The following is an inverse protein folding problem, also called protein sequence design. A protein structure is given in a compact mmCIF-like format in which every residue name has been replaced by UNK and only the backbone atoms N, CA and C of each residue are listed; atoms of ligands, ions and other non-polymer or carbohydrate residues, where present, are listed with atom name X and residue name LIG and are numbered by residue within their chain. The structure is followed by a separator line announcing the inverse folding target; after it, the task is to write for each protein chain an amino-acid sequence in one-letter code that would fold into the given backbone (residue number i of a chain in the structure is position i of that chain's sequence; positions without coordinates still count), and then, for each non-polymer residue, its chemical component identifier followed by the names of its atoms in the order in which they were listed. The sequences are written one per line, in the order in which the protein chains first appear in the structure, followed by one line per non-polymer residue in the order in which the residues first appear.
data_IF_670689810055
#
_entry.id   IF_670689810055
#
_cell.length_a   1.000
_cell.length_b   1.000
_cell.length_c   1.000
_cell.angle_alpha   90.00
_cell.angle_beta   90.00
_cell.angle_gamma   90.00
#
_symmetry.space_group_name_H-M   'P 1'
#
loop_
_entity.id
_entity.type
_entity.pdbx_description
1 polymer ?
#
# COMPACT_ATOMS: atom_id res chain seq x y z
N UNK A 1 21.85 12.37 9.48
CA UNK A 1 23.09 11.84 8.65
C UNK A 1 21.95 11.80 7.07
N UNK A 2 22.59 12.25 5.86
CA UNK A 2 21.54 12.20 4.81
C UNK A 2 22.07 11.05 4.41
N UNK A 3 21.48 9.72 3.94
CA UNK A 3 21.82 8.39 3.18
C UNK A 3 22.53 8.58 1.94
N UNK A 4 23.54 7.33 1.44
CA UNK A 4 24.26 7.63 0.20
C UNK A 4 23.42 7.41 -1.14
N UNK A 5 21.73 7.12 -1.03
CA UNK A 5 20.68 6.42 -1.82
C UNK A 5 21.11 7.59 -3.21
N UNK A 6 20.76 7.18 -4.38
CA UNK A 6 20.71 8.01 -5.23
C UNK A 6 18.71 8.08 -5.91
N UNK A 7 17.92 9.48 -6.01
CA UNK A 7 17.31 9.23 -6.39
C UNK A 7 16.65 10.02 -7.45
N UNK A 8 16.13 9.12 -8.21
CA UNK A 8 15.52 9.77 -9.60
C UNK A 8 14.02 9.90 -9.76
N UNK A 9 13.20 11.25 -9.55
CA UNK A 9 12.15 11.38 -9.62
C UNK A 9 12.11 11.47 -10.90
N UNK A 10 10.40 10.64 -11.57
CA UNK A 10 10.13 10.84 -12.82
C UNK A 10 8.54 11.24 -12.93
N UNK A 11 7.98 11.84 -14.04
CA UNK A 11 6.71 12.42 -13.93
C UNK A 11 6.65 13.61 -12.94
N UNK A 12 7.40 14.88 -12.39
CA UNK A 12 7.16 15.55 -12.04
C UNK A 12 6.10 16.53 -12.05
N UNK A 13 5.59 16.40 -13.29
CA UNK A 13 4.49 17.27 -13.61
C UNK A 13 2.98 17.12 -13.08
N UNK A 14 3.26 15.69 -12.56
CA UNK A 14 2.06 14.97 -11.81
C UNK A 14 1.73 15.10 -9.93
N UNK A 15 2.81 15.79 -9.94
CA UNK A 15 3.16 15.98 -8.42
C UNK A 15 2.29 16.77 -8.04
N UNK A 16 1.88 16.37 -7.13
CA UNK A 16 0.40 17.50 -5.85
C UNK A 16 0.99 18.14 -4.42
N UNK A 17 -0.09 19.44 -4.87
CA UNK A 17 0.42 19.86 -3.60
C UNK A 17 -0.80 20.29 -2.66
N UNK A 18 -0.57 20.17 -1.42
CA UNK A 18 -1.74 21.07 -1.14
C UNK A 18 -2.55 22.58 -0.99
N UNK A 19 -4.15 22.36 -0.97
CA UNK A 19 -4.36 23.65 -1.25
C UNK A 19 -4.50 23.81 -3.22
N UNK A 20 -5.67 24.59 -3.31
CA UNK A 20 -6.30 25.09 -4.82
C UNK A 20 -5.43 25.61 -5.47
N UNK A 21 -5.20 25.72 -6.86
CA UNK A 21 -4.30 26.25 -8.07
C UNK A 21 -4.38 28.28 -7.45
N UNK A 22 -5.10 28.78 -7.14
CA UNK A 22 -4.92 30.19 -6.91
C UNK A 22 -4.51 30.22 -6.16
N UNK A 23 -4.58 29.51 -4.50
CA UNK A 23 -3.43 29.48 -3.21
C UNK A 23 -2.37 29.57 -4.07
N UNK A 24 -1.75 28.13 -5.09
CA UNK A 24 -0.36 28.02 -5.23
C UNK A 24 0.03 28.83 -6.00
N UNK A 25 -0.76 29.49 -6.87
CA UNK A 25 0.16 30.37 -8.05
C UNK A 25 0.63 31.47 -7.42
N UNK A 26 -0.29 31.94 -6.25
CA UNK A 26 -0.05 33.41 -5.16
C UNK A 26 1.27 33.34 -4.81
N UNK A 27 1.42 32.06 -3.91
CA UNK A 27 2.65 32.25 -3.20
C UNK A 27 3.84 32.44 -4.38
N UNK A 28 3.41 31.69 -5.62
CA UNK A 28 4.76 31.03 -6.20
C UNK A 28 4.67 32.78 -7.59
N UNK A 29 4.13 33.48 -7.50
CA UNK A 29 3.80 35.23 -7.56
C UNK A 29 4.71 35.97 -6.77
N UNK A 30 4.17 35.34 -5.90
CA UNK A 30 5.18 36.53 -4.58
C UNK A 30 6.43 36.14 -4.44
N UNK A 31 7.08 34.71 -5.05
CA UNK A 31 8.61 34.36 -5.06
C UNK A 31 9.00 35.08 -6.46
N UNK A 32 8.28 35.02 -7.75
CA UNK A 32 8.94 35.50 -8.92
C UNK A 32 8.84 37.26 -8.61
N UNK A 33 8.31 38.05 -7.47
CA UNK A 33 8.63 38.90 -7.43
C UNK A 33 10.06 39.25 -6.76
N UNK A 34 10.20 38.02 -5.85
CA UNK A 34 11.86 38.08 -5.33
C UNK A 34 13.19 38.35 -6.19
N UNK A 35 13.37 39.52 -7.09
CA UNK A 35 14.19 39.67 -7.66
C UNK A 35 15.92 40.62 -6.89
N UNK A 36 16.70 40.48 -7.69
CA UNK A 36 17.75 41.30 -7.11
C UNK A 36 17.36 42.78 -7.94
N UNK A 37 17.53 43.77 -7.40
CA UNK A 37 17.09 45.36 -7.82
C UNK A 37 18.16 45.75 -8.52
N UNK A 38 19.33 45.68 -7.69
CA UNK A 38 20.53 46.16 -9.28
C UNK A 38 20.88 45.19 -10.73
N UNK A 39 21.03 44.15 -10.53
CA UNK A 39 20.95 42.89 -11.50
C UNK A 39 20.32 42.14 -11.23
N UNK A 40 19.11 41.70 -12.06
CA UNK A 40 18.14 40.54 -11.96
C UNK A 40 18.72 39.79 -12.23
N UNK A 41 19.81 39.37 -13.23
CA UNK A 41 20.61 38.10 -13.50
C UNK A 41 21.38 37.92 -12.47
N UNK A 42 22.06 38.19 -11.41
CA UNK A 42 22.35 37.18 -10.68
C UNK A 42 21.94 37.41 -9.14
N UNK A 43 20.35 37.83 -9.47
CA UNK A 43 19.18 37.19 -8.33
C UNK A 43 18.49 36.14 -8.13
N UNK A 44 18.35 35.29 -7.74
CA UNK A 44 17.35 34.78 -7.13
C UNK A 44 17.23 34.01 -9.03
N UNK A 45 17.27 32.43 -9.18
CA UNK A 45 16.57 32.29 -10.09
C UNK A 45 15.40 31.35 -10.11
N UNK A 46 14.38 32.09 -10.40
CA UNK A 46 13.19 31.49 -10.78
C UNK A 46 12.77 30.07 -11.63
N UNK A 47 12.90 29.05 -11.48
CA UNK A 47 12.93 27.74 -12.68
C UNK A 47 11.11 28.07 -13.25
N UNK A 48 10.46 27.16 -14.11
CA UNK A 48 9.16 27.18 -14.57
C UNK A 48 8.79 25.75 -14.56
N UNK A 49 9.67 24.86 -14.81
CA UNK A 49 9.62 23.30 -15.00
C UNK A 49 9.80 22.61 -13.82
N UNK A 50 8.39 21.83 -13.56
CA UNK A 50 7.92 21.36 -12.51
C UNK A 50 9.14 20.29 -11.64
N UNK A 51 10.08 19.56 -12.42
CA UNK A 51 10.98 18.84 -12.07
C UNK A 51 11.94 19.99 -11.41
N UNK A 52 12.34 20.94 -12.06
CA UNK A 52 13.37 22.12 -11.17
C UNK A 52 12.57 22.93 -10.18
N UNK A 53 11.31 22.54 -10.35
CA UNK A 53 10.74 23.46 -9.11
C UNK A 53 10.95 22.22 -7.53
N UNK A 54 10.55 20.85 -7.77
CA UNK A 54 11.11 19.89 -7.11
C UNK A 54 12.36 19.93 -6.69
N UNK A 55 13.89 20.16 -7.67
CA UNK A 55 14.60 19.82 -7.35
C UNK A 55 15.31 21.36 -6.44
N UNK A 56 14.64 22.59 -6.73
CA UNK A 56 15.09 23.66 -5.75
C UNK A 56 14.39 23.60 -4.25
N UNK A 57 12.82 22.96 -4.49
CA UNK A 57 12.36 22.65 -2.67
C UNK A 57 13.80 21.61 -2.22
N UNK A 58 14.02 20.74 -2.87
CA UNK A 58 14.84 20.09 -2.30
C UNK A 58 16.18 20.20 -2.12
N UNK A 59 17.21 21.09 -2.18
CA UNK A 59 17.99 21.86 -2.45
C UNK A 59 17.72 22.85 -0.90
N UNK A 60 16.36 23.18 -0.93
CA UNK A 60 16.42 24.33 0.00
C UNK A 60 16.40 23.64 1.78
N UNK A 61 16.01 22.01 1.50
CA UNK A 61 16.24 21.16 2.59
C UNK A 61 17.35 20.78 2.91
N UNK A 62 18.14 20.90 1.83
CA UNK A 62 19.92 20.62 2.20
C UNK A 62 21.10 21.06 2.52
N UNK A 63 21.81 20.92 2.68
CA UNK A 63 22.99 21.82 3.36
C UNK A 63 23.69 22.39 2.17
N UNK A 64 23.10 22.50 0.74
CA UNK A 64 23.97 22.06 -0.21
C UNK A 64 24.81 23.46 -0.65
N UNK A 65 25.91 24.04 0.33
CA UNK A 65 26.73 25.09 0.30
C UNK A 65 27.66 24.47 0.57
N UNK A 66 27.74 23.21 0.76
CA UNK A 66 28.71 22.24 1.41
C UNK A 66 28.88 20.96 0.21
N UNK A 67 30.22 20.43 0.31
CA UNK A 67 30.48 19.31 -0.34
C UNK A 67 30.02 18.17 -0.46
N UNK A 68 29.24 18.13 0.83
CA UNK A 68 28.52 17.12 0.70
C UNK A 68 27.35 16.90 0.71
N UNK A 69 26.73 17.89 0.49
CA UNK A 69 25.15 18.84 0.28
C UNK A 69 25.19 18.89 -1.15
N UNK A 70 26.07 19.16 -1.92
CA UNK A 70 26.29 19.41 -3.22
C UNK A 70 26.06 17.86 -3.82
N UNK A 71 27.39 17.09 -3.51
CA UNK A 71 27.40 15.41 -3.51
C UNK A 71 25.45 15.05 -3.75
N UNK A 72 25.27 15.43 -2.43
CA UNK A 72 23.90 14.74 -2.46
C UNK A 72 23.03 15.34 -3.65
N UNK A 73 22.74 16.27 -3.90
CA UNK A 73 22.40 17.20 -4.96
C UNK A 73 22.57 16.62 -6.12
N UNK A 74 23.94 16.36 -6.76
CA UNK A 74 23.89 15.50 -7.56
C UNK A 74 23.68 13.54 -7.77
N UNK A 75 23.42 13.71 -6.85
CA UNK A 75 22.63 12.41 -6.93
C UNK A 75 21.27 12.36 -7.13
N UNK A 76 20.61 12.96 -7.05
CA UNK A 76 19.10 13.42 -7.23
C UNK A 76 19.27 14.13 -8.64
N UNK A 77 18.09 13.37 -9.77
CA UNK A 77 17.60 13.22 -10.74
C UNK A 77 16.04 13.86 -10.71
N UNK A 78 15.60 14.57 -11.44
CA UNK A 78 14.56 14.83 -11.76
C UNK A 78 13.83 15.17 -13.13
N UNK A 79 13.02 14.68 -13.71
CA UNK A 79 11.79 14.46 -14.98
C UNK A 79 10.89 14.63 -14.98
N UNK A 80 10.18 15.70 -16.31
CA UNK A 80 8.91 15.54 -16.64
C UNK A 80 8.59 14.27 -17.62
N UNK A 81 7.36 13.69 -17.29
CA UNK A 81 7.18 12.59 -17.76
C UNK A 81 7.98 11.50 -17.43
N UNK A 82 8.24 10.36 -18.08
CA UNK A 82 9.41 9.03 -18.49
C UNK A 82 9.99 9.17 -19.30
N UNK A 83 11.54 9.48 -19.21
CA UNK A 83 12.49 9.37 -20.59
C UNK A 83 12.96 8.30 -20.40
N UNK A 84 13.50 7.74 -21.38
CA UNK A 84 14.43 6.84 -21.41
C UNK A 84 15.51 6.98 -20.69
N UNK A 85 16.33 5.46 -19.55
CA UNK A 85 16.18 4.54 -19.64
C UNK A 85 14.98 3.74 -18.61
N UNK A 86 14.33 5.06 -18.02
CA UNK A 86 13.72 4.86 -16.70
C UNK A 86 11.84 4.57 -17.40
N UNK A 87 11.74 4.49 -18.49
CA UNK A 87 10.02 4.15 -18.76
C UNK A 87 10.22 2.13 -18.78
N UNK A 88 11.14 1.66 -19.38
CA UNK A 88 11.45 0.19 -18.94
C UNK A 88 11.83 -0.47 -17.50
N UNK A 89 11.84 0.49 -16.26
CA UNK A 89 12.86 0.12 -14.88
C UNK A 89 10.94 0.19 -14.02
N UNK A 90 10.96 -0.69 -13.21
CA UNK A 90 10.01 -0.59 -12.23
C UNK A 90 9.96 0.79 -11.65
N UNK A 91 9.34 1.38 -11.38
CA UNK A 91 9.16 2.61 -10.47
C UNK A 91 8.65 2.31 -8.77
N UNK A 92 8.90 2.93 -7.81
CA UNK A 92 8.81 2.94 -6.66
C UNK A 92 7.66 3.73 -6.33
N UNK A 93 6.89 3.97 -5.75
CA UNK A 93 5.60 4.79 -4.47
C UNK A 93 6.70 5.30 -3.11
N UNK A 94 6.70 6.44 -2.51
CA UNK A 94 6.70 6.41 -1.50
C UNK A 94 5.31 6.53 -0.40
N UNK A 95 4.94 6.02 0.43
CA UNK A 95 3.91 5.70 0.64
C UNK A 95 3.49 6.88 1.77
N UNK A 96 4.55 6.99 2.45
CA UNK A 96 4.26 8.04 3.29
C UNK A 96 4.57 9.51 2.91
N UNK A 97 3.95 9.69 1.31
CA UNK A 97 4.38 11.30 1.03
C UNK A 97 3.14 11.16 -0.27
N UNK A 98 2.32 9.83 -0.35
CA UNK A 98 1.12 9.91 -0.95
C UNK A 98 0.12 10.86 -0.54
N UNK A 99 -0.79 11.34 -1.92
CA UNK A 99 -1.65 11.89 -1.65
C UNK A 99 -2.76 11.47 -0.59
N UNK A 100 -3.30 10.40 -1.04
CA UNK A 100 -4.17 9.55 -0.68
C UNK A 100 -4.24 8.91 0.82
N UNK A 101 -2.69 8.54 1.21
CA UNK A 101 -2.64 8.52 2.45
C UNK A 101 -2.75 9.89 3.42
N UNK A 102 -2.05 11.29 3.22
CA UNK A 102 -1.69 12.22 3.60
C UNK A 102 -3.09 12.99 3.70
N UNK A 103 -3.79 13.32 2.84
CA UNK A 103 -4.74 14.44 2.98
C UNK A 103 -6.18 13.17 2.38
N UNK A 104 -7.07 14.50 3.51
CA UNK A 104 -8.28 14.37 3.59
C UNK A 104 -8.70 14.34 1.75
N UNK A 105 -9.61 13.41 1.87
CA UNK A 105 -10.37 13.09 0.54
C UNK A 105 -11.21 15.14 -0.25
N UNK A 106 -11.64 15.59 0.37
CA UNK A 106 -11.86 16.33 0.12
C UNK A 106 -11.06 17.91 0.10
N UNK A 107 -10.19 17.66 0.83
CA UNK A 107 -9.02 18.54 0.36
C UNK A 107 -8.81 18.87 -0.84
N UNK A 108 -8.63 20.24 -1.17
CA UNK A 108 -8.48 20.85 -2.42
C UNK A 108 -6.36 21.07 -3.01
N UNK A 109 -6.52 20.31 -3.93
CA UNK A 109 -4.95 19.89 -4.28
C UNK A 109 -4.64 20.80 -5.44
N UNK A 110 -3.39 20.72 -6.26
CA UNK A 110 -3.07 21.36 -7.25
C UNK A 110 -1.74 20.57 -7.70
N UNK A 111 -2.19 20.35 -9.28
CA UNK A 111 -1.06 19.78 -9.96
C UNK A 111 0.28 20.29 -10.26
N UNK A 112 1.44 19.93 -10.00
CA UNK A 112 2.24 20.80 -10.21
C UNK A 112 2.64 21.06 -11.51
N UNK A 113 2.44 20.72 -12.90
CA UNK A 113 2.09 20.71 -13.99
C UNK A 113 1.30 21.56 -14.45
N UNK A 114 0.17 22.11 -14.09
CA UNK A 114 -1.15 23.53 -14.20
C UNK A 114 -0.17 24.50 -13.16
N UNK A 115 0.19 24.12 -12.14
CA UNK A 115 0.98 25.38 -11.51
C UNK A 115 2.12 26.09 -12.66
N UNK A 116 2.78 25.12 -12.64
CA UNK A 116 4.11 25.34 -13.68
C UNK A 116 4.22 25.88 -14.78
N UNK A 117 2.47 25.62 -15.31
CA UNK A 117 2.52 26.37 -16.70
C UNK A 117 1.48 27.65 -16.55
N UNK A 118 0.51 28.26 -15.60
CA UNK A 118 0.16 28.98 -15.49
C UNK A 118 1.72 30.00 -15.10
N UNK A 119 2.35 29.65 -14.51
CA UNK A 119 3.43 30.69 -13.95
C UNK A 119 4.54 30.67 -15.06
N UNK A 120 4.56 30.06 -16.42
CA UNK A 120 4.78 30.14 -17.86
C UNK A 120 6.02 28.97 -17.98
N UNK A 121 5.81 27.89 -17.54
CA UNK A 121 6.09 26.49 -18.14
C UNK A 121 5.57 26.22 -19.65
N UNK A 122 6.09 26.01 -20.73
CA UNK A 122 5.84 26.00 -22.36
C UNK A 122 5.72 24.56 -22.17
N UNK A 123 6.50 23.62 -21.87
CA UNK A 123 6.40 22.10 -22.49
C UNK A 123 5.17 21.22 -21.84
N UNK A 124 4.24 21.70 -21.10
CA UNK A 124 3.09 20.63 -20.33
C UNK A 124 2.43 20.08 -21.96
N UNK A 125 1.97 20.50 -22.97
CA UNK A 125 1.44 19.83 -24.23
C UNK A 125 2.68 18.59 -24.97
N UNK A 126 3.76 18.87 -24.98
CA UNK A 126 4.66 18.24 -25.39
C UNK A 126 5.20 16.97 -24.72
N UNK A 127 4.92 17.35 -23.44
CA UNK A 127 4.99 16.28 -22.23
C UNK A 127 4.12 15.32 -22.06
N UNK A 128 2.40 16.04 -22.10
CA UNK A 128 1.67 15.34 -22.78
C UNK A 128 1.39 14.57 -23.57
N UNK A 129 2.16 15.01 -25.00
CA UNK A 129 1.99 13.93 -26.02
C UNK A 129 2.93 12.55 -25.54
N UNK A 130 3.89 13.00 -25.58
CA UNK A 130 5.21 12.17 -25.16
C UNK A 130 4.20 10.54 -23.96
N UNK A 131 4.01 11.61 -23.02
CA UNK A 131 3.26 10.58 -22.06
C UNK A 131 2.35 9.66 -22.47
N UNK A 132 1.47 10.12 -23.26
CA UNK A 132 0.68 9.50 -24.01
C UNK A 132 0.83 8.09 -24.71
N UNK A 133 1.58 8.83 -25.52
CA UNK A 133 2.41 7.59 -26.54
C UNK A 133 2.66 6.33 -25.90
N UNK A 134 3.71 7.14 -24.31
CA UNK A 134 4.68 5.90 -23.83
C UNK A 134 3.38 4.93 -22.94
N UNK A 135 2.47 5.37 -22.65
CA UNK A 135 0.93 4.67 -21.74
C UNK A 135 0.44 3.75 -22.97
N UNK A 136 0.32 4.15 -24.01
CA UNK A 136 -0.12 3.45 -25.03
C UNK A 136 0.79 1.95 -25.41
N UNK A 137 2.38 2.27 -25.46
CA UNK A 137 3.25 1.14 -25.59
C UNK A 137 3.17 0.47 -24.27
N UNK A 138 3.12 0.69 -23.17
CA UNK A 138 3.32 0.05 -22.15
C UNK A 138 1.37 -0.85 -21.52
N UNK A 139 0.79 -0.28 -22.27
CA UNK A 139 -0.53 -0.77 -22.02
C UNK A 139 -0.58 -2.42 -23.01
N UNK A 140 0.00 -2.05 -24.42
CA UNK A 140 0.24 -2.99 -24.89
C UNK A 140 1.71 -4.22 -24.93
N UNK A 141 2.50 -4.05 -23.65
CA UNK A 141 3.39 -4.71 -23.16
C UNK A 141 2.59 -5.42 -22.14
N UNK A 142 1.76 -4.97 -21.19
CA UNK A 142 0.93 -4.71 -20.41
C UNK A 142 -0.15 -6.14 -20.43
N UNK A 143 -0.86 -6.12 -21.80
CA UNK A 143 -1.32 -6.72 -22.36
C UNK A 143 -1.02 -8.24 -22.73
N UNK A 144 0.28 -8.04 -23.34
CA UNK A 144 1.38 -9.02 -23.73
C UNK A 144 1.84 -10.12 -22.45
N UNK A 145 2.51 -9.75 -20.99
CA UNK A 145 2.90 -9.94 -19.88
C UNK A 145 1.85 -10.83 -19.21
N UNK A 146 0.64 -9.84 -19.14
CA UNK A 146 -1.16 -10.85 -18.77
C UNK A 146 -1.16 -12.18 -19.66
N UNK A 147 -1.57 -11.92 -20.81
CA UNK A 147 -1.55 -13.25 -21.87
C UNK A 147 -0.81 -14.19 -21.73
N UNK A 148 0.87 -13.57 -21.20
CA UNK A 148 1.91 -14.70 -21.37
C UNK A 148 1.94 -15.06 -19.25
N UNK A 149 1.47 -14.25 -18.52
CA UNK A 149 1.43 -14.77 -17.03
C UNK A 149 0.19 -15.99 -17.01
N UNK A 150 -0.92 -16.00 -17.60
CA UNK A 150 -2.01 -16.52 -17.96
C UNK A 150 -1.70 -18.32 -18.65
N UNK A 151 -0.58 -18.03 -19.89
CA UNK A 151 -0.37 -19.14 -20.47
C UNK A 151 0.70 -20.02 -19.17
N UNK A 152 1.50 -19.15 -18.77
CA UNK A 152 2.31 -19.94 -17.19
C UNK A 152 1.19 -20.78 -16.36
N UNK A 153 0.35 -20.23 -16.29
CA UNK A 153 -0.16 -20.55 -15.17
C UNK A 153 -1.02 -22.03 -15.37
N UNK A 154 -1.23 -21.67 -16.42
CA UNK A 154 -2.33 -22.84 -17.64
C UNK A 154 -1.03 -24.53 -17.68
N UNK A 155 0.13 -23.74 -18.18
CA UNK A 155 1.40 -24.68 -18.38
C UNK A 155 1.50 -25.47 -16.71
N UNK A 156 2.09 -24.60 -15.89
CA UNK A 156 2.11 -24.84 -14.38
C UNK A 156 1.14 -25.92 -14.26
N UNK A 157 -0.29 -25.85 -14.34
CA UNK A 157 -1.70 -26.46 -14.06
C UNK A 157 -1.43 -28.23 -14.39
N UNK A 158 -1.10 -28.02 -16.37
CA UNK A 158 -1.31 -28.99 -16.77
C UNK A 158 0.11 -30.02 -16.17
N UNK A 159 1.06 -29.45 -16.13
CA UNK A 159 2.56 -30.21 -15.71
C UNK A 159 2.54 -31.19 -14.69
N UNK A 160 0.66 -31.08 -13.52
CA UNK A 160 0.70 -32.51 -12.63
C UNK A 160 1.28 -33.72 -13.05
N UNK A 161 1.93 -34.03 -13.71
CA UNK A 161 2.45 -35.33 -13.98
C UNK A 161 4.01 -34.77 -12.35
N UNK A 162 3.83 -35.74 -11.83
CA UNK A 162 5.13 -35.32 -10.00
C UNK A 162 6.29 -35.58 -11.35
N UNK A 163 6.99 -34.79 -11.30
CA UNK A 163 8.08 -34.69 -11.18
C UNK A 163 8.46 -34.27 -9.29
N UNK A 164 9.34 -35.70 -8.92
CA UNK A 164 9.67 -34.95 -7.10
C UNK A 164 9.75 -33.80 -7.05
N UNK A 165 9.62 -33.05 -5.89
CA UNK A 165 9.22 -31.74 -5.76
C UNK A 165 9.93 -30.72 -6.05
N UNK A 166 10.17 -29.86 -6.46
CA UNK A 166 10.95 -28.64 -6.36
C UNK A 166 9.71 -27.66 -4.93
N UNK A 167 8.58 -28.42 -4.98
CA UNK A 167 7.43 -27.40 -3.54
C UNK A 167 7.60 -27.62 -2.41
N UNK A 168 8.74 -29.09 -2.08
CA UNK A 168 9.70 -28.93 -0.57
C UNK A 168 10.40 -28.09 0.07
N UNK A 169 11.40 -28.10 -1.65
CA UNK A 169 12.22 -27.12 -0.85
C UNK A 169 11.80 -25.74 -1.13
N UNK A 170 10.64 -25.17 -1.65
CA UNK A 170 9.89 -24.00 -1.64
C UNK A 170 9.22 -23.66 -0.15
N UNK A 171 8.73 -24.78 0.53
CA UNK A 171 8.18 -24.76 1.69
C UNK A 171 9.18 -24.79 3.00
N UNK A 172 10.29 -25.30 2.69
CA UNK A 172 11.31 -25.62 3.48
C UNK A 172 12.19 -25.00 3.33
N UNK A 173 12.62 -23.60 2.64
CA UNK A 173 13.08 -22.48 2.50
C UNK A 173 12.60 -21.15 3.43
N UNK A 174 12.00 -21.82 4.95
CA UNK A 174 12.03 -20.98 5.95
C UNK A 174 13.07 -21.50 7.12
N UNK A 175 14.03 -20.31 6.85
CA UNK A 175 15.63 -20.10 7.80
C UNK A 175 16.78 -21.70 6.90
N UNK A 176 17.84 -20.87 6.07
CA UNK A 176 18.88 -21.02 6.09
C UNK A 176 19.28 -20.69 7.52
N UNK A 177 19.28 -21.58 8.60
CA UNK A 177 20.29 -21.71 9.57
C UNK A 177 21.95 -21.45 8.47
N UNK A 178 22.30 -20.21 9.01
CA UNK A 178 24.02 -19.89 8.56
C UNK A 178 24.47 -21.05 9.64
N UNK A 179 24.65 -21.96 9.40
CA UNK A 179 26.08 -23.13 9.61
C UNK A 179 26.82 -21.69 10.59
N UNK A 180 27.28 -22.12 11.82
CA UNK A 180 28.03 -21.17 12.13
C UNK A 180 29.50 -21.20 11.26
N UNK A 181 30.23 -19.98 11.16
CA UNK A 181 31.45 -19.82 10.26
C UNK A 181 32.35 -20.42 11.38
N UNK A 182 33.31 -21.33 10.53
CA UNK A 182 34.08 -21.97 11.01
C UNK A 182 34.51 -21.00 11.97
N UNK A 183 35.04 -21.01 13.74
CA UNK A 183 35.65 -20.16 14.32
C UNK A 183 37.71 -20.21 13.95
N UNK A 184 38.23 -19.69 12.98
CA UNK A 184 39.58 -18.99 12.90
C UNK A 184 39.29 -18.34 14.11
N UNK A 185 41.05 -18.65 15.23
CA UNK A 185 41.01 -18.22 16.35
C UNK A 185 41.84 -16.66 16.00
N UNK A 186 41.12 -15.28 15.94
CA UNK A 186 41.51 -14.38 16.06
C UNK A 186 41.43 -14.01 17.15
N UNK A 187 42.50 -13.25 17.74
CA UNK A 187 43.32 -12.42 19.13
C UNK A 187 42.19 -11.36 19.52
N UNK A 188 42.35 -11.74 21.09
CA UNK A 188 41.49 -10.64 22.12
C UNK A 188 41.46 -8.98 21.84
N UNK A 189 42.21 -8.33 20.58
CA UNK A 189 42.41 -6.91 20.62
C UNK A 189 41.44 -6.16 19.61
N UNK A 190 40.90 -7.13 18.99
CA UNK A 190 39.86 -6.32 17.80
C UNK A 190 38.11 -5.53 18.06
N UNK A 191 38.03 -6.29 19.46
CA UNK A 191 36.38 -6.54 20.23
C UNK A 191 36.02 -5.07 20.34
N UNK A 192 36.54 -4.01 20.23
CA UNK A 192 36.34 -2.62 20.46
C UNK A 192 35.76 -1.78 19.70
N UNK A 193 35.46 -1.67 18.42
CA UNK A 193 35.19 -0.94 17.29
C UNK A 193 33.72 -1.42 16.51
N UNK A 194 32.86 -2.34 17.56
CA UNK A 194 31.50 -2.95 16.52
C UNK A 194 30.40 -2.36 17.30
N UNK A 195 31.11 -1.15 18.11
CA UNK A 195 28.87 -1.06 18.31
C UNK A 195 28.33 0.06 17.84
N UNK A 196 28.35 0.51 16.63
CA UNK A 196 27.80 1.86 16.39
C UNK A 196 26.72 1.27 14.73
N UNK A 197 26.19 0.13 14.86
CA UNK A 197 25.38 -0.22 13.87
C UNK A 197 23.93 -0.59 14.14
N UNK A 198 23.10 -0.07 14.66
CA UNK A 198 21.59 0.12 14.69
C UNK A 198 21.29 -1.12 13.32
N UNK A 199 20.98 -2.53 13.73
CA UNK A 199 20.13 -3.46 13.12
C UNK A 199 19.42 -3.08 12.89
N UNK A 200 19.58 -2.90 11.01
CA UNK A 200 18.27 -2.86 10.27
C UNK A 200 17.39 -4.50 10.45
N UNK A 201 16.02 -4.41 10.90
CA UNK A 201 15.41 -5.89 10.33
C UNK A 201 14.87 -5.61 9.06
N UNK A 202 14.88 -6.92 8.69
CA UNK A 202 14.23 -6.57 7.35
C UNK A 202 12.77 -6.13 6.73
N UNK A 203 12.85 -5.41 6.01
CA UNK A 203 11.10 -5.27 5.58
C UNK A 203 10.68 -6.83 5.25
N UNK A 204 9.52 -6.77 6.39
CA UNK A 204 8.97 -7.78 6.38
C UNK A 204 7.57 -7.32 5.22
N UNK A 205 7.63 -8.71 4.44
CA UNK A 205 6.20 -8.75 3.63
C UNK A 205 5.09 -7.80 4.36
N UNK A 206 4.14 -7.23 4.23
CA UNK A 206 2.87 -7.20 4.51
C UNK A 206 2.21 -8.59 5.00
N UNK A 207 2.31 -8.31 6.08
CA UNK A 207 1.44 -9.64 6.60
C UNK A 207 0.02 -9.31 7.05
N UNK A 208 -0.66 -10.36 6.25
CA UNK A 208 -2.58 -10.00 6.51
C UNK A 208 -2.92 -9.95 8.04
N UNK A 209 -2.10 -10.19 9.01
CA UNK A 209 -1.90 -9.80 10.38
C UNK A 209 -1.74 -9.04 10.82
N UNK A 210 -1.65 -7.65 9.92
CA UNK A 210 -1.57 -6.08 10.88
C UNK A 210 -2.71 -6.03 10.33
N UNK A 211 -3.86 -6.33 9.10
CA UNK A 211 -4.78 -5.69 9.35
C UNK A 211 -5.74 -6.37 10.27
N UNK A 212 -5.39 -7.50 10.55
CA UNK A 212 -6.67 -7.76 12.19
C UNK A 212 -5.99 -7.20 13.25
N UNK A 213 -4.71 -7.13 13.34
CA UNK A 213 -4.29 -6.77 14.42
C UNK A 213 -4.48 -4.74 14.56
N UNK A 214 -4.53 -4.26 13.26
CA UNK A 214 -4.30 -2.76 13.62
C UNK A 214 -5.92 -2.14 13.20
N UNK A 215 -6.61 -3.21 12.20
CA UNK A 215 -8.17 -2.39 11.66
C UNK A 215 -9.30 -3.42 12.50
N UNK A 216 -8.88 -4.42 13.09
CA UNK A 216 -10.60 -5.53 13.77
C UNK A 216 -10.28 -5.22 14.81
N UNK A 217 -8.97 -5.80 15.43
CA UNK A 217 -8.87 -5.69 16.95
C UNK A 217 -8.54 -4.30 17.77
N UNK A 218 -9.33 -2.92 17.43
CA UNK A 218 -8.99 -1.78 17.88
C UNK A 218 -10.05 -1.38 18.69
N UNK A 219 -9.71 -0.85 19.59
CA UNK A 219 -10.34 -0.54 20.78
C UNK A 219 -11.79 0.49 20.49
N UNK A 220 -12.85 0.15 20.17
CA UNK A 220 -14.36 0.68 20.42
C UNK A 220 -14.31 1.47 20.75
N UNK A 221 -15.61 2.73 20.39
CA UNK A 221 -15.91 3.97 21.78
C UNK A 221 -16.20 3.42 22.83
N UNK A 222 -16.62 2.31 22.96
CA UNK A 222 -17.43 2.02 24.74
C UNK A 222 -16.02 1.24 25.43
N UNK A 223 -14.58 1.72 24.56
CA UNK A 223 -13.24 0.96 25.53
C UNK A 223 -13.14 -0.64 25.83
N UNK A 224 -13.88 -1.26 24.57
CA UNK A 224 -14.03 -2.58 24.63
C UNK A 224 -13.48 -2.79 23.20
N UNK A 225 -12.68 -3.94 22.63
CA UNK A 225 -12.41 -4.79 21.76
C UNK A 225 -13.60 -5.92 20.90
N UNK A 226 -13.22 -6.10 19.71
CA UNK A 226 -13.97 -7.37 19.14
C UNK A 226 -13.29 -8.49 19.94
N UNK A 227 -14.06 -9.71 20.34
CA UNK A 227 -14.34 -11.04 20.54
C UNK A 227 -13.07 -12.03 19.99
N UNK A 228 -13.15 -11.76 18.75
CA UNK A 228 -12.05 -12.56 18.17
C UNK A 228 -12.65 -11.88 16.43
N UNK A 229 -11.76 -11.88 15.60
CA UNK A 229 -11.97 -11.73 14.21
C UNK A 229 -11.29 -12.14 13.29
N UNK A 230 -11.46 -12.63 11.59
CA UNK A 230 -10.46 -13.00 10.75
C UNK A 230 -10.81 -12.50 9.77
N UNK A 231 -9.74 -12.97 8.96
CA UNK A 231 -9.89 -12.63 6.96
C UNK A 231 -9.59 -14.07 6.46
N UNK A 232 -10.66 -14.60 5.83
CA UNK A 232 -10.76 -15.85 5.30
C UNK A 232 -11.10 -15.55 3.70
N UNK A 233 -9.91 -16.39 2.92
CA UNK A 233 -10.17 -16.19 1.56
C UNK A 233 -11.47 -16.96 1.02
N UNK A 234 -12.00 -16.40 -0.20
CA UNK A 234 -13.04 -17.22 -0.82
C UNK A 234 -12.84 -18.79 -1.21
N UNK A 235 -11.23 -19.14 -1.38
CA UNK A 235 -11.07 -20.09 -1.77
C UNK A 235 -10.63 -21.25 -0.16
N UNK A 236 -11.10 -20.86 0.72
CA UNK A 236 -10.97 -21.19 2.22
C UNK A 236 -10.05 -21.49 3.26
N UNK A 237 -9.02 -20.88 2.32
CA UNK A 237 -7.76 -20.64 2.91
C UNK A 237 -7.87 -19.19 4.18
N UNK A 238 -7.46 -19.48 5.14
CA UNK A 238 -7.23 -18.15 6.08
C UNK A 238 -6.31 -17.33 5.89
N UNK A 239 -6.43 -16.15 5.86
CA UNK A 239 -5.29 -15.54 5.26
C UNK A 239 -4.79 -14.45 6.84
N UNK A 240 -5.74 -14.15 7.76
CA UNK A 240 -4.71 -13.43 9.13
C UNK A 240 -6.23 -14.15 10.23
N UNK A 241 -6.15 -14.16 11.32
CA UNK A 241 -6.43 -14.28 12.34
C UNK A 241 -6.26 -13.98 13.46
N UNK A 242 -7.30 -13.21 14.76
CA UNK A 242 -7.14 -12.97 15.78
C UNK A 242 -6.28 -13.73 17.03
N UNK A 243 -5.81 -14.06 18.13
CA UNK A 243 -5.05 -15.25 19.15
C UNK A 243 -6.56 -16.09 19.42
N UNK A 244 -7.13 -15.04 19.79
CA UNK A 244 -8.60 -16.13 20.05
C UNK A 244 -10.12 -16.53 19.06
N UNK A 245 -9.49 -16.02 17.76
CA UNK A 245 -9.89 -16.82 16.86
C UNK A 245 -10.42 -17.82 16.66
N UNK A 246 -11.16 -18.56 16.71
CA UNK A 246 -11.87 -20.61 17.04
C UNK A 246 -11.24 -20.62 15.57
N UNK A 247 -10.74 -22.16 15.18
CA UNK A 247 -10.49 -22.66 14.33
C UNK A 247 -11.37 -22.66 13.26
N UNK A 248 -11.88 -22.73 12.09
CA UNK A 248 -12.58 -22.53 11.04
C UNK A 248 -12.29 -23.83 10.58
N UNK A 249 -13.81 -24.95 10.62
CA UNK A 249 -13.16 -25.75 9.22
C UNK A 249 -13.87 -25.56 8.15
N UNK A 250 -13.06 -26.54 7.30
CA UNK A 250 -13.79 -26.15 5.88
C UNK A 250 -15.06 -25.97 5.09
N UNK A 251 -15.86 -26.95 5.71
CA UNK A 251 -16.94 -27.15 5.17
C UNK A 251 -17.88 -26.00 5.85
N UNK A 252 -17.47 -25.42 7.12
CA UNK A 252 -18.67 -23.94 7.55
C UNK A 252 -17.74 -22.81 6.61
N UNK A 253 -16.81 -22.88 6.35
CA UNK A 253 -16.38 -21.66 4.78
C UNK A 253 -17.51 -22.29 4.09
N UNK A 254 -17.51 -23.00 3.37
CA UNK A 254 -18.11 -23.15 2.26
C UNK A 254 -19.90 -23.22 2.27
N UNK A 255 -20.06 -23.39 3.33
CA UNK A 255 -21.60 -23.03 3.97
C UNK A 255 -21.51 -21.31 4.08
N UNK A 256 -20.72 -20.63 4.69
CA UNK A 256 -20.76 -19.57 4.21
C UNK A 256 -21.03 -18.80 2.73
N UNK A 257 -19.96 -19.59 2.33
CA UNK A 257 -19.87 -18.55 0.77
C UNK A 257 -20.73 -19.10 -0.22
N UNK A 258 -21.65 -20.18 -0.09
CA UNK A 258 -22.66 -20.74 -0.60
C UNK A 258 -24.34 -19.90 -0.23
N UNK A 259 -23.96 -19.61 1.55
CA UNK A 259 -24.92 -18.16 2.05
C UNK A 259 -24.98 -16.73 1.97
N UNK A 260 -23.87 -16.39 0.75
CA UNK A 260 -23.55 -15.12 0.56
C UNK A 260 -24.36 -15.12 -0.93
N UNK A 261 -24.44 -16.22 -1.76
CA UNK A 261 -25.55 -16.90 -2.95
C UNK A 261 -26.88 -16.79 -2.31
N UNK A 262 -27.21 -17.60 -1.74
CA UNK A 262 -28.94 -18.17 -0.91
C UNK A 262 -28.92 -18.15 0.43
N UNK A 263 -29.64 -16.98 0.93
CA UNK A 263 -29.35 -16.37 2.03
C UNK A 263 -30.77 -16.66 2.96
N UNK A 264 -31.42 -17.86 2.02
CA UNK A 264 -33.04 -18.37 2.75
C UNK A 264 -32.12 -19.57 3.41
N UNK A 265 -31.41 -20.06 2.89
CA UNK A 265 -30.83 -21.47 3.86
C UNK A 265 -29.66 -21.20 4.86
N UNK A 266 -29.47 -19.40 5.24
CA UNK A 266 -28.96 -19.47 6.50
C UNK A 266 -29.95 -19.00 7.44
N UNK A 267 -31.29 -18.24 6.79
CA UNK A 267 -31.96 -18.08 7.87
C UNK A 267 -32.91 -19.24 8.15
N UNK A 268 -33.14 -20.39 7.75
CA UNK A 268 -33.87 -21.56 8.68
C UNK A 268 -32.12 -22.36 9.11
N UNK A 269 -31.30 -22.77 8.78
CA UNK A 269 -29.68 -23.36 9.17
C UNK A 269 -29.04 -22.63 10.37
N UNK A 270 -29.30 -21.01 10.32
CA UNK A 270 -28.61 -20.25 10.90
C UNK A 270 -26.78 -19.89 10.66
N UNK A 271 -25.91 -19.18 11.14
CA UNK A 271 -24.31 -19.12 10.85
C UNK A 271 -23.49 -20.25 11.91
N UNK A 272 -23.32 -21.34 11.66
CA UNK A 272 -22.47 -22.31 12.43
C UNK A 272 -21.01 -21.56 12.16
N UNK A 273 -20.49 -21.36 13.49
CA UNK A 273 -18.82 -21.10 13.94
C UNK A 273 -18.23 -22.14 14.63
N UNK A 274 -17.89 -22.81 14.42
CA UNK A 274 -16.87 -23.68 15.21
C UNK A 274 -18.46 -24.65 16.50
N UNK A 275 -19.43 -24.94 16.03
CA UNK A 275 -20.83 -25.88 16.97
C UNK A 275 -21.47 -24.73 17.18
N UNK A 276 -20.44 -23.17 17.14
CA UNK A 276 -22.01 -21.69 17.96
C UNK A 276 -23.15 -21.96 16.68
N UNK A 277 -23.97 -22.29 16.92
CA UNK A 277 -25.27 -21.49 15.70
C UNK A 277 -25.33 -20.31 16.31
N UNK A 278 -25.29 -19.52 15.50
CA UNK A 278 -25.91 -17.70 15.49
C UNK A 278 -26.93 -17.44 14.54
N UNK A 279 -28.16 -17.08 14.56
CA UNK A 279 -29.50 -16.66 14.42
C UNK A 279 -29.03 -15.48 13.48
N UNK A 280 -29.38 -15.44 11.86
CA UNK A 280 -29.11 -14.86 11.37
C UNK A 280 -30.17 -13.60 11.16
N UNK A 281 -29.42 -12.20 11.36
CA UNK A 281 -30.48 -10.90 11.47
C UNK A 281 -30.27 -10.27 9.82
N UNK A 282 -31.24 -9.77 10.05
CA UNK A 282 -31.37 -8.93 8.16
C UNK A 282 -30.07 -8.29 7.89
N UNK A 283 -29.79 -8.71 6.94
CA UNK A 283 -28.09 -8.06 6.39
C UNK A 283 -28.11 -8.06 5.23
N UNK A 284 -27.64 -7.53 3.77
CA UNK A 284 -27.41 -7.02 2.41
C UNK A 284 -27.43 -8.00 1.87
N UNK A 285 -28.27 -8.70 0.70
CA UNK A 285 -28.41 -9.85 0.12
C UNK A 285 -27.12 -9.72 -0.57
N UNK A 286 -25.97 -10.84 -0.64
CA UNK A 286 -24.46 -11.07 -1.15
C UNK A 286 -23.60 -10.23 -0.87
N UNK A 287 -23.98 -9.70 0.01
CA UNK A 287 -22.46 -8.27 0.74
C UNK A 287 -22.32 -8.52 2.06
N UNK A 288 -23.37 -8.47 3.06
CA UNK A 288 -23.08 -8.72 4.24
C UNK A 288 -23.90 -9.74 4.75
N UNK A 289 -23.58 -10.92 5.95
CA UNK A 289 -24.44 -11.36 6.67
C UNK A 289 -23.64 -11.22 8.45
N UNK A 290 -25.08 -11.17 8.86
CA UNK A 290 -25.01 -10.69 10.29
C UNK A 290 -25.62 -11.73 11.01
N UNK A 291 -24.98 -12.35 12.08
CA UNK A 291 -25.54 -12.67 13.26
C UNK A 291 -25.55 -12.54 14.88
N UNK A 292 -26.69 -13.37 15.10
CA UNK A 292 -26.85 -13.07 16.75
C UNK A 292 -26.79 -14.25 17.43
N UNK A 293 -26.39 -14.38 18.88
CA UNK A 293 -26.62 -15.14 19.88
C UNK A 293 -26.73 -14.78 21.20
N UNK A 294 -27.61 -14.72 21.31
CA UNK A 294 -28.05 -14.10 22.84
C UNK A 294 -27.28 -12.34 22.81
N UNK A 295 -26.57 -11.91 23.60
CA UNK A 295 -25.82 -10.47 23.72
C UNK A 295 -25.13 -10.86 22.91
N UNK A 296 -24.25 -11.56 21.96
CA UNK A 296 -23.22 -12.13 21.46
C UNK A 296 -23.47 -12.17 20.35
N UNK A 297 -22.71 -11.66 18.75
CA UNK A 297 -23.37 -11.78 17.34
C UNK A 297 -21.97 -11.93 16.56
N UNK A 298 -22.03 -11.78 15.46
CA UNK A 298 -20.84 -11.79 14.03
C UNK A 298 -21.50 -10.95 13.51
N UNK A 299 -20.65 -10.25 12.25
CA UNK A 299 -21.12 -9.58 11.43
C UNK A 299 -19.50 -10.09 9.82
N UNK A 300 -20.46 -10.48 9.36
CA UNK A 300 -19.16 -11.54 7.85
C UNK A 300 -19.62 -9.84 6.69
N UNK A 301 -18.64 -9.93 6.19
CA UNK A 301 -18.73 -8.91 4.59
C UNK A 301 -18.00 -9.71 3.71
N UNK A 302 -18.39 -9.88 2.73
CA UNK A 302 -17.51 -10.69 1.29
C UNK A 302 -16.80 -9.34 0.80
N UNK A 303 -15.46 -9.87 0.20
CA UNK A 303 -14.95 -8.78 -0.76
C UNK A 303 -14.79 -9.74 -1.80
N UNK A 304 -13.97 -9.34 -3.01
CA UNK A 304 -13.86 -9.95 -4.56
C UNK A 304 -12.82 -11.35 -4.14
N UNK A 305 -12.51 -11.59 -3.36
CA UNK A 305 -10.80 -12.65 -2.98
C UNK A 305 -11.17 -13.35 -1.28
N UNK A 306 -12.22 -12.52 -0.72
CA UNK A 306 -12.22 -12.76 0.72
C UNK A 306 -13.29 -12.79 1.27
N UNK A 307 -13.67 -13.05 2.55
CA UNK A 307 -14.69 -12.38 3.63
C UNK A 307 -14.13 -11.90 4.86
N UNK A 308 -14.41 -11.01 5.31
CA UNK A 308 -14.01 -10.44 6.69
C UNK A 308 -15.11 -10.37 7.98
N UNK A 309 -14.84 -11.20 8.69
CA UNK A 309 -15.26 -11.69 9.54
C UNK A 309 -15.16 -11.47 11.17
N UNK A 310 -15.92 -10.35 11.58
CA UNK A 310 -15.86 -10.46 13.39
C UNK A 310 -16.96 -10.67 14.05
N UNK A 311 -16.50 -11.10 15.06
CA UNK A 311 -16.99 -12.01 16.46
C UNK A 311 -17.14 -10.76 17.63
N UNK A 312 -18.88 -10.41 17.79
CA UNK A 312 -18.29 -9.28 19.57
C UNK A 312 -18.53 -10.27 20.35
N UNK A 313 -19.14 -10.15 21.99
CA UNK A 313 -19.03 -10.64 22.98
C UNK A 313 -19.89 -9.44 23.53
N UNK A 314 -20.66 -10.13 25.10
CA UNK A 314 -21.36 -8.70 25.87
C UNK A 314 -20.71 -7.58 25.72
N UNK A 315 -21.18 -6.61 25.60
CA UNK A 315 -21.56 -5.56 26.12
C UNK A 315 -20.61 -4.17 25.08
N UNK A 316 -20.53 -5.30 23.79
CA UNK A 316 -19.99 -4.45 22.34
C UNK A 316 -21.90 -3.97 21.88
N UNK A 317 -21.61 -3.58 20.90
CA UNK A 317 -23.11 -2.72 20.67
C UNK A 317 -23.20 -3.56 18.93
N UNK A 318 -24.02 -3.92 18.31
CA UNK A 318 -23.83 -4.57 17.10
C UNK A 318 -23.24 -3.89 16.11
N UNK A 319 -23.81 -2.46 16.51
CA UNK A 319 -23.43 -0.96 15.34
C UNK A 319 -21.97 -1.08 15.33
N UNK A 320 -21.61 -0.81 16.24
CA UNK A 320 -20.07 -1.14 15.96
C UNK A 320 -19.25 -1.80 15.62
N UNK A 321 -19.34 -3.32 15.78
CA UNK A 321 -18.71 -4.30 14.98
C UNK A 321 -19.01 -3.95 13.31
N UNK A 322 -20.87 -3.90 12.79
CA UNK A 322 -20.90 -3.51 11.65
C UNK A 322 -19.64 -2.80 10.77
N UNK A 323 -19.51 -1.29 11.61
CA UNK A 323 -18.87 -0.27 11.31
C UNK A 323 -17.31 -0.87 10.97
N UNK A 324 -16.55 -1.52 11.76
CA UNK A 324 -15.09 -1.70 12.09
C UNK A 324 -14.95 -2.95 10.46
N UNK A 325 -15.88 -4.00 10.54
CA UNK A 325 -15.68 -5.00 9.63
C UNK A 325 -16.20 -4.46 8.21
N UNK A 326 -17.40 -3.80 8.18
CA UNK A 326 -17.63 -3.13 6.88
C UNK A 326 -16.85 -2.10 6.40
N UNK A 327 -15.88 -1.26 6.89
CA UNK A 327 -14.78 -0.40 6.52
C UNK A 327 -13.57 -1.47 6.24
N UNK A 328 -12.89 -1.95 6.73
CA UNK A 328 -11.94 -3.16 6.38
C UNK A 328 -12.41 -4.02 4.66
N UNK A 329 -13.78 -4.35 4.70
CA UNK A 329 -14.20 -5.11 3.87
C UNK A 329 -14.45 -4.55 2.26
N UNK A 330 -14.99 -2.97 2.88
CA UNK A 330 -14.65 -1.89 1.93
C UNK A 330 -13.08 -1.38 1.53
N UNK A 331 -12.40 -1.34 2.23
CA UNK A 331 -11.12 -0.87 1.79
C UNK A 331 -10.14 -1.68 0.96
N UNK A 332 -10.67 -3.31 1.26
CA UNK A 332 -10.07 -4.51 0.36
C UNK A 332 -10.51 -4.62 -0.70
N UNK A 333 -12.21 -4.43 -0.80
CA UNK A 333 -12.31 -4.32 -2.36
C UNK A 333 -12.02 -2.95 -3.54
N UNK A 334 -11.94 -1.74 -2.64
CA UNK A 334 -10.86 -0.53 -3.40
C UNK A 334 -10.19 -1.23 -3.85
N UNK A 335 -9.22 -1.98 -3.09
CA UNK A 335 -7.51 -2.42 -3.30
C UNK A 335 -7.30 -3.58 -4.41
N UNK A 336 -8.69 -4.14 -4.96
CA UNK A 336 -9.07 -5.31 -5.84
C UNK A 336 -8.73 -6.21 -4.85
N UNK A 337 -9.09 -6.38 -4.10
CA UNK A 337 -9.25 -7.66 -3.31
C UNK A 337 -10.59 -8.03 -2.91
#
# INVERSE_FOLDING_TARGET
MVPAFAGTCVRCEEIQISGGLTRQKMKFERFLKKRMNTKPSRGPIHYRSPARILWRTTRGMLPHKTVRGEAALRRLKCFEGIPPPYDCQKRVVVPRALKVARLRFQARVCHLGELATSVGWKHKDAVGCLEKARIAEARIYYEKKKKLRQLRRKAIEKRSRPTTPPEEEARSGGAWQFGQPPQLPVSASDAARASAHGEYLPVTAMSWQTYVDDHLMVELPGGKTLASAAIIGLDGGVWAKSPDFPEVSPEEVEALIQGFSDPSSLEEKGIVLQGTKYFTIQGERGVVIRGKKGEAGLTIKKTKQAMVVGVYATGVQPGECNVVVENLADYLIEQDY
#
